data_IF_584906616791
#
_entry.id   IF_584906616791
#
_cell.length_a   1.000
_cell.length_b   1.000
_cell.length_c   1.000
_cell.angle_alpha   90.00
_cell.angle_beta   90.00
_cell.angle_gamma   90.00
#
_symmetry.space_group_name_H-M   'P 1'
#
loop_
_entity.id
_entity.type
_entity.pdbx_description
1 polymer ?
#
# COMPACT_ATOMS: atom_id res chain seq x y z
N UNK A 1 12.44 -24.03 6.96
CA UNK A 1 11.39 -23.32 6.40
C UNK A 1 11.54 -23.43 5.21
N UNK A 2 10.62 -24.31 5.07
CA UNK A 2 10.33 -25.37 3.65
C UNK A 2 9.99 -23.95 2.28
N UNK A 3 11.00 -24.06 1.33
CA UNK A 3 10.73 -23.74 0.09
C UNK A 3 9.23 -24.40 -0.58
N UNK A 4 9.37 -25.47 0.02
CA UNK A 4 8.06 -26.00 -0.78
C UNK A 4 6.74 -25.69 -0.59
N UNK A 5 6.68 -24.59 0.57
CA UNK A 5 5.11 -24.52 0.66
C UNK A 5 5.23 -22.98 0.50
N UNK A 6 6.16 -22.21 0.09
CA UNK A 6 6.39 -21.02 -0.02
C UNK A 6 5.95 -21.30 -1.88
N UNK A 7 6.27 -21.84 -2.72
CA UNK A 7 6.16 -22.34 -3.86
C UNK A 7 4.24 -22.87 -4.18
N UNK A 8 4.11 -23.93 -3.33
CA UNK A 8 2.82 -24.41 -3.07
C UNK A 8 1.97 -22.54 -2.65
N UNK A 9 2.02 -22.16 -2.00
CA UNK A 9 1.24 -21.24 -2.12
C UNK A 9 1.12 -19.96 -3.44
N UNK A 10 1.94 -19.69 -3.70
CA UNK A 10 2.25 -19.41 -5.05
C UNK A 10 1.73 -19.88 -6.56
N UNK A 11 1.69 -21.05 -6.19
CA UNK A 11 1.05 -21.95 -7.16
C UNK A 11 -0.67 -22.22 -6.77
N UNK A 12 -0.84 -22.65 -5.90
CA UNK A 12 -2.72 -22.60 -5.38
C UNK A 12 -3.13 -21.47 -5.17
N UNK A 13 -2.75 -20.29 -5.15
CA UNK A 13 -3.82 -19.37 -5.31
C UNK A 13 -4.50 -18.46 -6.24
N UNK A 14 -3.78 -18.77 -8.09
CA UNK A 14 -3.87 -18.98 -9.19
C UNK A 14 -4.75 -19.70 -9.35
N UNK A 15 -4.55 -20.80 -9.00
CA UNK A 15 -5.62 -22.52 -9.66
C UNK A 15 -6.95 -22.54 -8.56
N UNK A 16 -6.95 -21.46 -7.32
CA UNK A 16 -7.97 -21.57 -6.58
C UNK A 16 -8.92 -20.54 -6.99
N UNK A 17 -8.64 -19.32 -7.57
CA UNK A 17 -9.31 -18.09 -8.56
C UNK A 17 -9.58 -18.72 -9.82
N UNK A 18 -8.93 -19.40 -10.46
CA UNK A 18 -9.39 -20.06 -11.69
C UNK A 18 -10.93 -21.14 -11.21
N UNK A 19 -10.56 -21.53 -10.63
CA UNK A 19 -11.67 -22.99 -10.14
C UNK A 19 -12.67 -22.05 -9.67
N UNK A 20 -12.97 -20.73 -8.83
CA UNK A 20 -13.68 -19.71 -8.62
C UNK A 20 -14.09 -19.07 -9.67
N UNK A 21 -13.48 -18.69 -10.47
CA UNK A 21 -14.18 -17.81 -11.64
C UNK A 21 -14.65 -18.74 -12.84
N UNK A 22 -14.47 -20.11 -12.86
CA UNK A 22 -15.52 -21.09 -13.84
C UNK A 22 -16.63 -21.37 -13.18
N UNK A 23 -16.83 -21.50 -11.62
CA UNK A 23 -18.07 -21.42 -10.97
C UNK A 23 -19.00 -20.18 -11.17
N UNK A 24 -18.44 -19.74 -10.99
CA UNK A 24 -19.21 -18.18 -10.98
C UNK A 24 -19.56 -17.84 -12.66
N UNK A 25 -18.72 -18.44 -13.82
CA UNK A 25 -19.02 -18.21 -14.83
C UNK A 25 -20.18 -19.32 -15.52
N UNK A 26 -19.72 -20.44 -14.79
CA UNK A 26 -21.56 -21.58 -15.18
C UNK A 26 -22.45 -21.49 -14.25
N UNK A 27 -22.64 -20.31 -13.30
CA UNK A 27 -23.76 -20.49 -12.81
C UNK A 27 -24.05 -18.94 -12.93
N UNK A 28 -23.61 -17.88 -13.48
CA UNK A 28 -24.18 -16.74 -14.08
C UNK A 28 -24.80 -17.45 -15.43
N UNK A 29 -24.56 -17.84 -16.35
CA UNK A 29 -24.75 -18.80 -17.83
C UNK A 29 -25.89 -19.81 -16.97
N UNK A 30 -26.26 -20.31 -15.98
CA UNK A 30 -27.64 -20.82 -15.76
C UNK A 30 -28.03 -20.34 -14.71
N UNK A 31 -27.94 -19.19 -14.47
CA UNK A 31 -29.08 -18.22 -14.20
C UNK A 31 -29.71 -17.60 -15.12
N UNK A 32 -28.62 -16.75 -16.42
CA UNK A 32 -29.54 -16.31 -17.65
C UNK A 32 -30.05 -16.89 -18.52
N UNK A 33 -30.12 -18.33 -18.20
CA UNK A 33 -31.02 -19.49 -19.38
C UNK A 33 -32.91 -19.27 -18.87
N UNK A 34 -33.47 -19.17 -19.44
CA UNK A 34 -34.77 -19.58 -19.29
C UNK A 34 -35.25 -20.60 -18.37
N UNK A 35 -36.58 -20.33 -17.68
CA UNK A 35 -36.58 -21.48 -16.48
C UNK A 35 -37.16 -22.67 -16.84
N UNK A 36 -36.35 -23.98 -16.93
CA UNK A 36 -36.66 -25.05 -17.18
C UNK A 36 -36.15 -25.60 -18.37
N UNK A 37 -34.50 -24.58 -18.61
CA UNK A 37 -33.50 -25.11 -19.60
C UNK A 37 -32.09 -26.01 -18.86
N UNK A 38 -32.10 -25.44 -17.87
CA UNK A 38 -30.80 -26.10 -17.15
C UNK A 38 -31.07 -27.38 -16.60
N UNK A 39 -30.11 -27.97 -17.37
CA UNK A 39 -30.10 -29.68 -17.53
C UNK A 39 -29.67 -29.96 -15.79
N UNK A 40 -30.09 -31.28 -15.16
CA UNK A 40 -29.80 -31.85 -14.18
C UNK A 40 -28.31 -32.27 -14.42
N UNK A 41 -27.80 -32.74 -15.23
CA UNK A 41 -26.38 -32.98 -15.85
C UNK A 41 -25.30 -31.36 -15.49
N UNK A 42 -26.53 -30.46 -15.51
CA UNK A 42 -25.26 -29.59 -15.38
C UNK A 42 -25.42 -28.57 -13.97
N UNK A 43 -26.38 -28.95 -13.42
CA UNK A 43 -26.41 -28.72 -11.73
C UNK A 43 -25.80 -30.16 -11.29
N UNK A 44 -25.49 -30.79 -11.58
CA UNK A 44 -24.85 -31.97 -11.01
C UNK A 44 -22.94 -31.66 -10.99
N UNK A 45 -22.67 -31.44 -12.50
CA UNK A 45 -21.44 -31.27 -12.34
C UNK A 45 -21.14 -29.56 -11.79
N UNK A 46 -22.45 -28.47 -11.55
CA UNK A 46 -21.52 -27.34 -10.74
C UNK A 46 -21.16 -27.80 -9.34
N UNK A 47 -22.46 -28.83 -8.64
CA UNK A 47 -22.17 -29.38 -7.26
C UNK A 47 -20.58 -30.19 -7.06
N UNK A 48 -20.15 -30.99 -8.40
CA UNK A 48 -19.26 -31.75 -8.39
C UNK A 48 -17.99 -30.53 -8.40
N UNK A 49 -17.83 -29.64 -9.12
CA UNK A 49 -16.73 -28.53 -8.75
C UNK A 49 -16.93 -27.83 -7.83
N UNK A 50 -17.86 -27.63 -6.89
CA UNK A 50 -18.16 -27.06 -5.31
C UNK A 50 -17.50 -27.72 -4.87
N UNK A 51 -17.90 -29.24 -4.82
CA UNK A 51 -17.00 -30.51 -3.53
C UNK A 51 -15.57 -29.87 -4.00
N UNK A 52 -15.03 -30.26 -5.25
CA UNK A 52 -13.75 -30.01 -5.38
C UNK A 52 -12.86 -28.80 -5.20
N UNK A 53 -13.71 -27.61 -4.96
CA UNK A 53 -13.21 -26.30 -4.26
C UNK A 53 -13.24 -26.89 -3.22
N UNK A 54 -14.14 -27.33 -2.60
CA UNK A 54 -14.13 -27.32 -1.02
C UNK A 54 -12.95 -28.01 -0.31
N UNK A 55 -12.86 -29.31 -1.45
CA UNK A 55 -12.12 -30.13 -0.76
C UNK A 55 -10.44 -30.13 -1.04
N UNK A 56 -10.10 -28.94 -2.20
CA UNK A 56 -9.28 -28.15 -2.88
C UNK A 56 -8.67 -27.56 -1.38
N UNK A 57 -9.31 -26.77 -0.60
CA UNK A 57 -8.98 -26.05 0.41
C UNK A 57 -8.63 -27.00 1.50
N UNK A 58 -9.44 -27.95 2.29
CA UNK A 58 -9.40 -28.31 2.89
C UNK A 58 -8.03 -29.38 2.82
N UNK A 59 -7.60 -29.83 1.93
CA UNK A 59 -6.44 -30.62 1.52
C UNK A 59 -4.98 -29.63 1.62
N UNK A 60 -5.25 -28.47 1.41
CA UNK A 60 -4.36 -27.67 1.93
C UNK A 60 -4.57 -26.76 3.19
N UNK A 61 -5.29 -27.32 3.98
CA UNK A 61 -5.48 -26.72 5.39
C UNK A 61 -4.10 -27.14 6.69
N UNK A 62 -3.52 -26.33 6.71
CA UNK A 62 -2.14 -26.64 7.36
C UNK A 62 -1.02 -25.36 6.44
N UNK A 63 -0.79 -25.90 5.19
CA UNK A 63 -0.48 -25.10 4.20
C UNK A 63 -0.23 -23.62 3.91
N UNK A 64 -1.40 -23.26 3.58
CA UNK A 64 -2.47 -21.94 3.97
C UNK A 64 -2.29 -20.92 4.86
N UNK A 65 -2.15 -19.66 4.77
CA UNK A 65 -2.43 -18.94 6.25
C UNK A 65 -3.52 -19.00 6.26
N UNK A 66 -4.11 -19.15 8.04
CA UNK A 66 -5.24 -18.92 8.25
C UNK A 66 -6.30 -17.95 7.80
N UNK A 67 -5.63 -17.17 7.71
CA UNK A 67 -6.45 -15.87 7.09
C UNK A 67 -6.87 -15.83 5.54
N UNK A 68 -5.94 -16.43 4.93
CA UNK A 68 -6.90 -16.81 3.58
C UNK A 68 -7.52 -18.10 3.52
N UNK A 69 -6.94 -19.35 3.96
CA UNK A 69 -8.15 -20.50 4.84
C UNK A 69 -9.70 -19.85 4.67
N UNK A 70 -9.76 -18.89 5.57
CA UNK A 70 -11.13 -18.73 6.01
C UNK A 70 -11.65 -17.57 4.93
N UNK A 71 -10.98 -16.67 4.24
CA UNK A 71 -11.12 -16.27 2.78
C UNK A 71 -12.01 -16.70 1.59
N UNK A 72 -10.66 -18.21 1.45
CA UNK A 72 -11.47 -19.45 0.89
C UNK A 72 -12.48 -19.85 0.72
N UNK A 73 -12.96 -20.42 2.06
CA UNK A 73 -13.81 -21.14 2.42
C UNK A 73 -15.18 -20.23 2.60
N UNK A 74 -15.25 -18.74 3.18
CA UNK A 74 -16.00 -18.50 2.95
C UNK A 74 -16.67 -18.04 1.49
N UNK A 75 -15.66 -17.68 0.07
CA UNK A 75 -15.70 -17.63 -0.86
C UNK A 75 -16.51 -19.00 -1.24
N UNK A 76 -16.09 -20.12 -1.25
CA UNK A 76 -17.15 -21.37 -2.13
C UNK A 76 -18.50 -21.42 -0.79
N UNK A 77 -18.50 -20.77 0.25
CA UNK A 77 -19.59 -20.93 0.94
C UNK A 77 -20.84 -19.58 0.54
N UNK A 78 -19.91 -18.36 -0.12
CA UNK A 78 -20.86 -17.34 -0.91
C UNK A 78 -21.40 -18.20 -1.93
N UNK A 79 -20.67 -18.93 -3.12
CA UNK A 79 -20.95 -19.46 -4.27
C UNK A 79 -22.01 -21.13 -3.92
N UNK A 80 -22.01 -21.61 -2.86
CA UNK A 80 -22.49 -22.82 -2.46
C UNK A 80 -24.16 -22.23 -2.11
N UNK A 81 -24.20 -20.36 -1.23
CA UNK A 81 -25.88 -20.21 -1.67
C UNK A 81 -26.40 -19.62 -2.37
N UNK A 82 -27.42 -20.15 -2.39
CA UNK A 82 -28.57 -19.83 -3.59
C UNK A 82 -28.42 -18.54 -4.39
N UNK A 83 -28.54 -18.31 -5.36
CA UNK A 83 -28.21 -16.64 -6.13
C UNK A 83 -29.07 -15.79 -6.05
N UNK A 84 -30.10 -15.86 -5.11
CA UNK A 84 -31.05 -15.12 -4.79
C UNK A 84 -30.96 -14.31 -3.69
N UNK A 85 -30.03 -15.24 -2.84
CA UNK A 85 -29.71 -14.07 -1.73
C UNK A 85 -28.40 -13.60 -1.26
N UNK A 86 -27.56 -13.86 -2.58
CA UNK A 86 -26.35 -12.40 -2.87
C UNK A 86 -27.19 -11.31 -2.61
N UNK A 87 -28.46 -11.49 -4.20
CA UNK A 87 -28.83 -9.98 -4.41
C UNK A 87 -29.70 -9.96 -3.10
N UNK A 88 -30.58 -10.69 -2.37
CA UNK A 88 -31.48 -10.44 -1.40
C UNK A 88 -30.39 -9.54 0.01
N UNK A 89 -29.33 -10.29 0.08
CA UNK A 89 -28.59 -9.41 1.44
C UNK A 89 -28.17 -7.98 0.51
N UNK A 90 -27.61 -7.89 -0.63
CA UNK A 90 -27.46 -6.61 -1.09
C UNK A 90 -28.39 -5.55 -0.97
N UNK A 91 -30.27 -6.13 -1.69
CA UNK A 91 -31.09 -5.54 -1.34
C UNK A 91 -31.66 -5.24 -0.23
N UNK A 92 -31.73 -6.25 1.07
CA UNK A 92 -31.52 -6.33 2.87
C UNK A 92 -30.45 -4.65 2.94
N UNK A 93 -29.29 -4.96 2.60
CA UNK A 93 -28.32 -3.36 2.81
C UNK A 93 -28.56 -2.25 2.05
N UNK A 94 -29.43 -2.25 1.34
CA UNK A 94 -29.99 -0.66 0.51
C UNK A 94 -31.38 -0.24 1.54
N UNK A 95 -32.31 -1.37 1.77
CA UNK A 95 -33.25 -1.47 2.90
C UNK A 95 -33.41 -1.32 3.90
N UNK A 96 -31.98 -1.37 4.67
CA UNK A 96 -31.88 -1.44 5.70
C UNK A 96 -30.75 0.21 6.01
N UNK A 97 -29.97 0.61 5.14
CA UNK A 97 -29.46 2.36 4.75
C UNK A 97 -30.69 2.78 4.59
N UNK A 98 -32.05 2.44 3.44
CA UNK A 98 -32.71 3.47 3.29
C UNK A 98 -33.76 4.05 4.66
N UNK A 99 -33.61 2.87 5.33
CA UNK A 99 -34.34 2.97 7.01
C UNK A 99 -33.85 3.75 7.67
N UNK A 100 -32.77 3.75 7.67
CA UNK A 100 -31.63 4.81 8.26
C UNK A 100 -31.48 5.91 7.87
N UNK A 101 -31.85 5.96 6.88
CA UNK A 101 -31.85 7.46 6.02
C UNK A 101 -33.43 7.99 6.48
N UNK A 102 -34.59 6.98 6.85
CA UNK A 102 -35.48 7.42 7.04
C UNK A 102 -36.06 7.58 8.47
N UNK A 103 -35.00 6.72 9.09
CA UNK A 103 -35.31 7.03 10.67
C UNK A 103 -34.58 9.00 10.94
N UNK A 104 -33.35 9.13 10.45
CA UNK A 104 -32.45 10.03 10.49
C UNK A 104 -33.55 11.29 10.13
N UNK A 105 -34.50 11.07 9.25
CA UNK A 105 -35.46 11.74 8.37
C UNK A 105 -36.29 12.53 8.88
N UNK A 106 -37.36 11.41 9.60
CA UNK A 106 -38.57 11.26 10.54
C UNK A 106 -38.48 11.37 11.81
N UNK A 107 -37.36 11.78 12.47
CA UNK A 107 -37.23 12.51 14.15
C UNK A 107 -38.19 13.42 13.87
N UNK A 108 -39.70 13.56 14.79
CA UNK A 108 -40.50 14.35 14.88
C UNK A 108 -40.24 16.04 15.24
N UNK A 109 -39.84 16.73 15.09
CA UNK A 109 -40.18 18.10 15.21
C UNK A 109 -41.10 18.74 16.06
N UNK A 110 -41.38 18.17 17.24
CA UNK A 110 -42.51 18.80 18.37
C UNK A 110 -42.73 20.10 18.82
N UNK A 111 -43.23 20.88 17.34
CA UNK A 111 -43.85 22.56 18.21
C UNK A 111 -45.35 22.09 17.88
N UNK A 112 -45.94 21.90 19.06
CA UNK A 112 -47.39 22.56 19.53
C UNK A 112 -47.17 23.15 20.62
N UNK A 113 -47.71 24.35 21.14
CA UNK A 113 -47.97 24.99 22.14
C UNK A 113 -49.34 25.48 22.45
N UNK A 114 -50.06 25.56 23.87
CA UNK A 114 -51.13 26.05 24.04
C UNK A 114 -51.33 26.81 25.32
N UNK A 115 -51.64 28.06 25.08
CA UNK A 115 -52.49 28.88 25.95
C UNK A 115 -52.63 29.17 27.71
N UNK A 116 -52.09 30.37 27.94
CA UNK A 116 -52.51 31.75 27.36
C UNK A 116 -53.17 32.82 28.73
N UNK A 117 -52.51 34.07 29.22
CA UNK A 117 -53.36 35.05 29.66
C UNK A 117 -52.68 36.64 29.19
N UNK A 118 -53.66 37.33 28.88
CA UNK A 118 -54.02 38.86 29.28
C UNK A 118 -52.93 40.02 29.47
N UNK A 119 -52.66 41.13 29.50
CA UNK A 119 -53.74 42.11 29.26
C UNK A 119 -52.77 43.22 28.15
N UNK A 120 -53.68 44.11 27.83
CA UNK A 120 -53.29 45.27 26.46
C UNK A 120 -53.56 46.81 27.35
N UNK A 121 -53.25 48.01 26.95
CA UNK A 121 -53.11 48.30 25.52
C UNK A 121 -52.11 48.99 25.01
N UNK A 122 -52.02 50.20 23.98
CA UNK A 122 -52.28 49.71 22.43
C UNK A 122 -52.00 51.27 21.90
N UNK A 123 -51.87 51.22 20.48
CA UNK A 123 -51.51 52.13 19.42
C UNK A 123 -50.36 52.71 19.10
N UNK A 124 -49.59 52.53 18.40
CA UNK A 124 -50.43 53.16 16.71
C UNK A 124 -49.08 52.83 16.31
N UNK A 125 -49.53 52.64 14.66
CA UNK A 125 -48.79 52.92 13.11
C UNK A 125 -47.96 51.65 12.94
N UNK A 126 -47.89 50.90 11.42
CA UNK A 126 -48.17 50.98 10.08
C UNK A 126 -46.97 51.92 9.68
N UNK A 127 -46.74 51.89 8.10
CA UNK A 127 -46.96 51.03 6.49
C UNK A 127 -46.06 50.71 5.79
N UNK A 128 -46.13 49.05 5.14
CA UNK A 128 -45.45 48.99 3.92
C UNK A 128 -44.21 49.01 3.40
N UNK A 129 -43.31 48.97 2.78
CA UNK A 129 -43.13 48.29 1.18
C UNK A 129 -41.76 47.48 1.36
N UNK A 130 -41.55 47.18 0.29
CA UNK A 130 -41.33 47.01 -1.06
C UNK A 130 -40.50 47.57 -2.56
N UNK A 131 -39.58 45.59 -2.49
CA UNK A 131 -39.09 46.30 -3.98
C UNK A 131 -37.34 46.66 -3.54
N UNK A 132 -37.10 45.55 -4.71
CA UNK A 132 -36.40 44.71 -5.75
C UNK A 132 -34.84 46.08 -6.04
N UNK A 133 -33.73 45.21 -6.83
CA UNK A 133 -32.43 45.55 -7.35
C UNK A 133 -31.17 46.39 -6.61
N UNK A 134 -29.90 46.00 -7.03
CA UNK A 134 -29.71 46.34 -8.08
C UNK A 134 -28.07 45.70 -8.49
N UNK A 135 -27.47 46.03 -9.92
CA UNK A 135 -26.34 45.30 -10.61
C UNK A 135 -24.62 45.66 -10.17
N UNK A 136 -24.09 44.75 -10.80
CA UNK A 136 -22.46 44.98 -11.02
C UNK A 136 -21.59 46.02 -11.48
N UNK A 137 -20.39 46.26 -11.26
CA UNK A 137 -19.73 45.30 -11.53
C UNK A 137 -17.69 45.72 -11.60
N UNK A 138 -17.02 44.83 -11.65
CA UNK A 138 -15.40 44.46 -11.35
C UNK A 138 -14.62 45.81 -11.55
N UNK A 139 -13.18 45.63 -10.59
CA UNK A 139 -11.73 45.46 -11.18
C UNK A 139 -10.75 45.69 -10.45
N UNK A 140 -9.93 45.48 -10.78
CA UNK A 140 -8.69 45.22 -9.74
C UNK A 140 -7.49 45.76 -10.35
N UNK A 141 -6.35 46.98 -9.89
CA UNK A 141 -4.63 46.23 -9.30
C UNK A 141 -3.81 46.69 -8.88
N UNK A 142 -2.96 45.78 -8.90
CA UNK A 142 -1.51 46.08 -8.15
C UNK A 142 -0.72 46.96 -7.35
N UNK A 143 0.54 46.44 -7.02
CA UNK A 143 1.84 46.64 -6.54
C UNK A 143 2.61 48.09 -5.76
N UNK A 144 3.16 48.46 -5.17
CA UNK A 144 4.81 48.71 -4.72
C UNK A 144 5.13 49.26 -3.21
N UNK A 145 6.13 48.76 -2.92
CA UNK A 145 6.90 49.35 -2.44
C UNK A 145 6.97 50.36 -1.32
N UNK A 146 7.35 50.71 0.29
CA UNK A 146 8.50 51.87 0.59
C UNK A 146 9.22 51.83 1.76
N UNK A 147 10.45 51.10 1.66
CA UNK A 147 11.55 51.28 3.05
C UNK A 147 11.08 51.80 4.06
N UNK A 148 11.35 51.71 5.49
CA UNK A 148 12.91 51.41 6.20
C UNK A 148 12.55 51.10 7.50
N UNK A 149 14.01 50.86 8.52
CA UNK A 149 15.07 49.95 7.62
C UNK A 149 15.33 48.86 8.61
N UNK A 150 16.63 48.77 9.68
CA UNK A 150 16.86 47.54 10.63
C UNK A 150 16.50 47.90 12.10
N UNK A 151 16.57 46.80 12.92
CA UNK A 151 17.23 46.40 14.58
C UNK A 151 17.86 44.81 14.32
N UNK A 152 18.75 44.58 15.37
CA UNK A 152 19.51 43.76 15.01
C UNK A 152 18.87 42.90 16.63
N UNK A 153 18.48 41.59 16.44
CA UNK A 153 18.54 41.16 17.81
C UNK A 153 18.36 39.37 17.02
N UNK A 154 19.38 38.56 17.79
CA UNK A 154 18.95 37.09 17.38
C UNK A 154 18.22 36.23 18.06
N UNK A 155 17.03 35.88 17.66
CA UNK A 155 16.28 35.36 17.69
C UNK A 155 16.76 33.64 17.48
N UNK A 156 17.08 33.06 18.97
CA UNK A 156 17.40 31.54 18.64
C UNK A 156 16.62 30.89 17.68
N UNK A 157 17.19 29.63 16.98
CA UNK A 157 17.08 28.83 16.07
C UNK A 157 16.16 27.86 17.33
N UNK A 158 14.72 28.58 16.97
CA UNK A 158 14.22 27.02 17.80
C UNK A 158 13.90 25.85 16.96
N UNK A 159 14.45 24.90 17.16
CA UNK A 159 15.14 23.37 16.47
C UNK A 159 13.29 23.12 15.73
N UNK A 160 12.52 23.23 15.12
CA UNK A 160 11.72 22.53 14.63
C UNK A 160 12.15 21.29 13.91
N UNK A 161 12.23 19.77 15.04
CA UNK A 161 13.03 18.74 14.09
C UNK A 161 11.37 18.62 13.58
N UNK A 162 10.96 17.92 12.51
CA UNK A 162 10.13 17.34 11.63
C UNK A 162 9.84 16.01 12.12
N UNK A 163 8.69 15.30 11.87
CA UNK A 163 9.24 13.98 12.23
C UNK A 163 9.24 13.29 10.59
N UNK A 164 9.37 13.72 9.83
CA UNK A 164 9.30 13.51 8.47
C UNK A 164 10.80 13.55 8.08
N UNK A 165 11.41 12.29 7.06
CA UNK A 165 12.89 12.36 6.50
C UNK A 165 12.58 12.55 4.87
N UNK A 166 13.42 13.35 4.50
CA UNK A 166 13.62 13.44 3.33
C UNK A 166 14.95 13.09 2.51
N UNK A 167 14.80 12.34 1.60
CA UNK A 167 16.10 12.30 0.67
C UNK A 167 15.60 12.13 -0.58
N UNK A 168 15.74 13.47 -1.40
CA UNK A 168 15.12 14.16 -2.36
C UNK A 168 16.59 14.43 -3.59
N UNK A 169 16.03 14.22 -5.00
CA UNK A 169 16.67 14.75 -6.25
C UNK A 169 18.43 14.56 -6.36
N UNK A 170 18.77 13.26 -5.46
CA UNK A 170 20.07 12.84 -6.08
C UNK A 170 20.50 12.54 -6.97
N UNK A 171 21.36 12.02 -7.74
CA UNK A 171 22.06 11.47 -8.79
C UNK A 171 23.54 11.01 -8.77
N UNK A 172 23.82 9.85 -8.73
CA UNK A 172 25.36 9.30 -8.71
C UNK A 172 25.86 9.28 -6.92
N UNK A 173 24.82 9.35 -6.17
CA UNK A 173 25.38 8.58 -4.43
C UNK A 173 25.18 7.84 -4.38
N UNK A 174 25.46 7.35 -3.05
CA UNK A 174 25.65 6.47 -1.70
C UNK A 174 25.52 7.36 -0.80
N UNK A 175 23.80 7.39 -0.58
CA UNK A 175 23.27 7.92 1.22
C UNK A 175 22.89 6.86 2.08
N UNK A 176 23.09 7.32 2.90
CA UNK A 176 23.05 6.81 3.93
C UNK A 176 22.14 7.77 5.52
N UNK A 177 22.16 6.98 6.61
CA UNK A 177 21.89 7.70 7.22
C UNK A 177 22.28 8.70 8.29
N UNK A 178 23.49 8.97 7.72
CA UNK A 178 24.10 10.14 8.21
C UNK A 178 23.78 11.50 7.49
N UNK A 179 23.14 11.43 6.10
CA UNK A 179 22.59 12.00 5.24
C UNK A 179 21.24 13.22 5.85
N UNK A 180 20.95 12.24 6.87
CA UNK A 180 19.46 13.03 7.41
C UNK A 180 20.29 14.25 8.43
N UNK A 181 19.59 15.17 8.47
CA UNK A 181 19.57 15.93 9.90
C UNK A 181 19.92 15.52 11.17
N UNK A 182 19.96 16.10 12.47
CA UNK A 182 19.54 15.43 13.71
C UNK A 182 17.63 15.45 14.01
N UNK A 183 17.29 14.24 14.20
CA UNK A 183 15.72 13.85 14.58
C UNK A 183 15.88 12.91 15.82
N UNK A 184 14.91 13.61 16.45
CA UNK A 184 14.42 13.15 17.95
C UNK A 184 13.49 12.43 17.78
N UNK A 185 12.49 12.12 17.04
CA UNK A 185 10.66 11.70 17.30
C UNK A 185 10.97 10.90 15.30
N UNK A 186 11.29 9.94 14.74
CA UNK A 186 11.56 9.63 13.40
C UNK A 186 9.70 8.96 13.39
N UNK A 187 9.57 8.83 12.46
CA UNK A 187 7.80 8.16 11.94
C UNK A 187 7.92 8.27 10.14
N UNK A 188 8.09 8.87 9.42
CA UNK A 188 7.98 9.02 8.16
C UNK A 188 8.88 9.31 6.96
N UNK A 189 9.60 8.31 6.14
CA UNK A 189 10.41 8.03 5.39
C UNK A 189 9.80 8.40 3.92
N UNK A 190 10.62 9.48 3.39
CA UNK A 190 10.41 9.57 2.00
C UNK A 190 11.49 9.61 1.21
N UNK A 191 11.51 8.92 -0.15
CA UNK A 191 12.75 8.98 -0.82
C UNK A 191 12.05 9.84 -2.41
N UNK A 192 12.39 10.30 -3.08
CA UNK A 192 11.78 11.16 -3.74
C UNK A 192 12.64 11.23 -4.93
N UNK A 193 12.82 11.45 -6.33
CA UNK A 193 13.32 12.25 -7.73
C UNK A 193 15.16 11.25 -7.23
N UNK A 194 15.08 10.28 -6.96
CA UNK A 194 16.90 9.96 -7.24
C UNK A 194 16.63 8.92 -8.49
N UNK A 195 18.23 8.95 -9.36
CA UNK A 195 18.77 8.35 -9.78
C UNK A 195 20.02 7.75 -10.09
N UNK A 196 20.48 6.73 -10.30
CA UNK A 196 21.95 6.30 -10.35
C UNK A 196 22.38 6.17 -9.26
N UNK A 197 21.65 5.84 -7.45
CA UNK A 197 21.47 5.91 -6.21
C UNK A 197 21.26 4.86 -5.27
N UNK A 198 22.15 4.75 -4.54
CA UNK A 198 22.53 3.72 -3.70
C UNK A 198 21.63 4.63 -2.06
N UNK A 199 20.66 3.76 -1.76
CA UNK A 199 20.26 4.28 -0.40
C UNK A 199 20.55 3.56 0.72
N UNK A 200 21.31 3.31 1.50
CA UNK A 200 21.72 2.44 2.77
C UNK A 200 21.33 2.68 3.64
N UNK A 201 20.12 2.97 4.63
CA UNK A 201 19.55 2.91 5.81
C UNK A 201 19.56 2.27 7.18
N UNK A 202 20.02 0.96 6.67
CA UNK A 202 20.18 0.04 7.79
C UNK A 202 20.80 0.22 8.62
N UNK A 203 21.20 -0.27 10.00
CA UNK A 203 22.10 0.05 11.32
C UNK A 203 23.57 -0.02 10.44
N UNK A 204 24.03 0.58 11.55
CA UNK A 204 25.49 0.74 11.49
C UNK A 204 26.58 0.39 12.59
N UNK A 205 26.31 -0.47 12.70
CA UNK A 205 26.95 -1.27 13.86
C UNK A 205 28.52 -1.21 13.87
N UNK A 206 28.60 -0.15 14.32
CA UNK A 206 30.31 0.16 14.84
C UNK A 206 31.26 -0.87 15.77
N UNK A 207 32.40 -1.25 15.67
CA UNK A 207 32.96 -2.09 16.48
C UNK A 207 33.33 -2.19 18.32
N UNK A 208 32.92 -0.68 18.52
CA UNK A 208 32.31 -0.34 19.97
C UNK A 208 30.69 -0.92 20.00
N UNK A 209 30.23 -1.61 18.98
CA UNK A 209 28.46 -1.71 19.27
C UNK A 209 27.79 -0.88 19.68
N UNK A 210 27.89 0.78 19.37
CA UNK A 210 27.28 2.25 18.93
C UNK A 210 26.71 1.76 17.36
N UNK A 211 25.24 2.49 17.63
CA UNK A 211 24.70 2.49 15.97
C UNK A 211 25.14 3.80 15.64
N UNK A 212 25.97 3.89 14.33
CA UNK A 212 26.36 5.36 14.04
C UNK A 212 25.02 6.13 12.84
N UNK A 213 24.49 7.02 13.66
CA UNK A 213 23.54 7.42 12.93
C UNK A 213 22.19 7.84 14.12
N UNK A 214 22.44 6.53 14.77
CA UNK A 214 20.79 6.25 15.66
C UNK A 214 19.91 5.05 15.54
N UNK A 215 18.64 5.00 16.43
CA UNK A 215 18.22 4.17 15.82
C UNK A 215 16.64 5.08 14.64
N UNK A 216 16.55 4.18 13.87
CA UNK A 216 15.64 4.97 12.59
C UNK A 216 14.12 3.72 12.83
N UNK A 217 13.25 4.35 13.42
CA UNK A 217 11.86 3.76 13.80
C UNK A 217 11.37 4.06 13.27
N UNK A 218 11.03 3.60 11.52
CA UNK A 218 10.29 3.99 10.60
C UNK A 218 8.53 3.06 10.83
N UNK A 219 7.28 4.12 10.69
CA UNK A 219 5.82 3.55 10.31
C UNK A 219 5.49 3.83 9.32
N UNK A 220 6.11 5.13 8.44
CA UNK A 220 5.59 5.05 7.15
C UNK A 220 7.02 5.41 6.30
N UNK A 221 6.98 4.17 4.96
CA UNK A 221 7.89 4.65 3.66
C UNK A 221 6.82 5.27 2.44
N UNK A 222 7.39 6.20 2.41
CA UNK A 222 6.87 6.75 0.53
C UNK A 222 7.95 6.60 -0.44
N UNK A 223 7.99 5.84 -1.09
CA UNK A 223 9.11 6.08 -2.41
C UNK A 223 8.40 6.49 -4.05
N UNK A 224 8.61 7.56 -4.33
CA UNK A 224 8.66 7.90 -5.87
C UNK A 224 9.32 8.62 -6.76
N UNK A 225 9.42 8.16 -8.13
CA UNK A 225 10.54 8.51 -9.19
C UNK A 225 11.60 8.08 -8.64
N UNK A 226 11.91 6.80 -8.96
CA UNK A 226 13.31 6.24 -8.53
C UNK A 226 14.05 5.42 -9.61
N UNK A 227 14.88 5.69 -10.04
CA UNK A 227 15.34 5.00 -11.27
C UNK A 227 16.69 4.55 -11.22
N UNK A 228 16.89 3.22 -11.89
CA UNK A 228 18.56 2.46 -11.93
C UNK A 228 18.99 2.72 -9.94
N UNK A 229 18.45 2.05 -9.10
CA UNK A 229 18.34 2.78 -7.53
C UNK A 229 18.82 1.70 -6.73
N UNK A 230 19.43 1.38 -5.95
CA UNK A 230 19.48 0.43 -4.79
C UNK A 230 19.57 0.49 -3.28
N UNK A 231 18.37 -0.06 -2.72
CA UNK A 231 17.15 0.64 -1.75
C UNK A 231 17.25 -0.29 -0.46
N UNK A 232 18.45 0.30 0.42
CA UNK A 232 18.35 -0.74 1.55
C UNK A 232 18.08 -0.36 2.89
N UNK A 233 16.51 -0.74 3.51
CA UNK A 233 15.82 -0.29 4.68
C UNK A 233 15.73 -0.79 5.63
N UNK A 234 15.92 -0.46 7.03
CA UNK A 234 15.57 -0.90 7.95
C UNK A 234 13.98 -1.46 8.12
N UNK A 235 13.48 -2.55 8.67
CA UNK A 235 12.22 -2.86 9.00
C UNK A 235 11.29 -1.54 9.44
N UNK A 236 10.39 -0.90 8.43
CA UNK A 236 9.05 -0.68 8.95
C UNK A 236 8.26 -1.26 9.30
N UNK A 237 7.71 -0.44 10.77
CA UNK A 237 6.52 -1.04 11.37
C UNK A 237 5.32 -0.25 11.34
N UNK A 238 4.94 -0.30 9.81
CA UNK A 238 4.07 0.18 9.38
C UNK A 238 3.84 -0.29 7.34
N UNK A 239 3.49 0.80 6.77
CA UNK A 239 2.97 0.50 5.23
C UNK A 239 4.21 1.76 4.91
N UNK A 240 4.95 0.71 3.67
CA UNK A 240 5.42 0.85 2.38
C UNK A 240 4.40 1.35 1.46
N UNK A 241 4.86 2.65 0.53
CA UNK A 241 3.51 3.28 -0.35
C UNK A 241 5.09 3.52 -1.80
N UNK A 242 5.15 2.36 -2.66
CA UNK A 242 6.14 2.92 -3.79
C UNK A 242 5.44 3.39 -5.01
N UNK A 243 6.16 3.88 -5.37
CA UNK A 243 5.33 4.85 -6.57
C UNK A 243 6.37 5.10 -8.04
N UNK A 244 6.10 5.06 -9.26
CA UNK A 244 6.76 5.22 -10.14
C UNK A 244 8.46 5.00 -10.12
N UNK A 245 8.96 3.63 -10.35
CA UNK A 245 10.19 3.33 -10.10
C UNK A 245 10.48 2.65 -11.03
N UNK A 246 11.38 2.90 -11.83
CA UNK A 246 12.26 2.00 -12.91
C UNK A 246 13.53 1.28 -12.65
N UNK A 247 13.81 -0.08 -12.90
CA UNK A 247 15.04 -0.64 -12.49
C UNK A 247 15.82 -0.40 -11.14
N UNK A 248 15.13 -1.38 -10.39
CA UNK A 248 15.42 -0.80 -8.80
C UNK A 248 15.56 -2.22 -7.82
N UNK A 249 16.60 -2.14 -7.24
CA UNK A 249 16.74 -3.43 -6.02
C UNK A 249 16.42 -2.85 -4.87
N UNK A 250 15.00 -3.60 -3.91
CA UNK A 250 14.62 -2.84 -2.52
C UNK A 250 14.83 -4.33 -1.70
N UNK A 251 15.52 -4.07 -0.82
CA UNK A 251 15.20 -4.27 0.73
C UNK A 251 14.40 -4.13 1.11
N UNK A 252 13.17 -4.55 1.89
CA UNK A 252 12.20 -4.29 2.63
C UNK A 252 11.86 -5.15 3.47
N UNK A 253 11.68 -4.79 4.80
CA UNK A 253 10.25 -5.36 5.41
C UNK A 253 9.22 -4.32 6.40
N UNK A 254 8.30 -4.65 5.91
CA UNK A 254 6.95 -4.13 6.12
C UNK A 254 5.87 -4.83 6.89
N UNK A 255 4.66 -3.97 7.59
CA UNK A 255 3.78 -4.86 8.01
C UNK A 255 2.27 -4.91 6.43
N UNK A 256 2.37 -3.18 5.32
CA UNK A 256 1.94 -3.26 4.47
C UNK A 256 3.04 -2.60 3.40
N UNK A 257 2.49 -3.07 2.42
CA UNK A 257 3.23 -2.91 1.17
C UNK A 257 2.19 -2.70 -0.09
N UNK A 258 2.63 -1.69 -0.77
CA UNK A 258 2.06 -0.93 -2.18
C UNK A 258 2.43 -0.60 -3.19
N UNK A 259 2.56 -1.46 -4.44
CA UNK A 259 3.48 -0.89 -5.33
C UNK A 259 2.65 -0.30 -6.95
N UNK A 260 3.22 0.72 -7.38
CA UNK A 260 1.89 1.33 -8.46
C UNK A 260 2.68 2.46 -9.53
N UNK A 261 2.53 2.15 -10.43
CA UNK A 261 3.28 2.72 -11.67
C UNK A 261 4.42 1.99 -11.99
N UNK A 262 5.40 1.28 -11.33
CA UNK A 262 7.14 0.60 -11.60
C UNK A 262 6.70 -0.70 -12.41
N UNK A 263 8.23 -0.41 -12.81
CA UNK A 263 8.22 -1.51 -13.27
C UNK A 263 9.89 -2.09 -13.19
N UNK A 264 10.43 -3.08 -13.83
CA UNK A 264 11.51 -4.18 -14.00
C UNK A 264 12.15 -3.67 -11.89
N UNK A 265 11.82 -4.39 -11.42
CA UNK A 265 12.09 -4.43 -10.06
C UNK A 265 12.26 -4.95 -9.06
N UNK A 266 13.42 -5.86 -8.33
CA UNK A 266 13.43 -6.88 -8.03
C UNK A 266 13.08 -6.12 -6.53
N UNK A 267 12.59 -7.05 -5.18
CA UNK A 267 12.24 -6.93 -3.79
C UNK A 267 12.59 -8.25 -3.31
N UNK A 268 13.43 -8.01 -2.45
CA UNK A 268 13.39 -9.00 -1.20
C UNK A 268 12.65 -8.61 0.25
N UNK A 269 11.40 -8.86 0.24
CA UNK A 269 10.67 -8.75 0.84
C UNK A 269 10.03 -9.30 2.49
N UNK A 270 9.73 -8.87 3.27
CA UNK A 270 9.76 -9.53 4.74
C UNK A 270 8.35 -8.42 5.10
N UNK A 271 7.06 -9.41 4.90
CA UNK A 271 5.79 -8.76 5.26
C UNK A 271 4.30 -9.58 5.92
N UNK A 272 3.48 -8.86 6.85
CA UNK A 272 3.02 -9.42 7.59
C UNK A 272 1.44 -9.30 7.40
N UNK A 273 1.15 -9.35 5.75
CA UNK A 273 0.51 -9.36 4.86
C UNK A 273 0.30 -9.34 3.37
N UNK A 274 -0.54 -9.48 2.85
CA UNK A 274 -0.22 -9.84 1.19
C UNK A 274 -0.09 -9.02 0.86
N UNK A 275 0.88 -8.17 -0.12
CA UNK A 275 1.52 -7.33 -1.02
C UNK A 275 0.46 -7.01 -2.05
N UNK A 276 0.43 -5.66 -2.37
CA UNK A 276 -0.38 -5.07 -3.49
C UNK A 276 0.51 -4.23 -4.36
N UNK A 277 0.46 -4.76 -5.90
CA UNK A 277 0.87 -4.16 -6.55
C UNK A 277 -0.14 -4.25 -7.76
N UNK A 278 -0.27 -2.72 -8.86
CA UNK A 278 -1.16 -1.73 -9.46
C UNK A 278 -0.49 -1.11 -10.85
N UNK A 279 -0.48 -1.12 -11.83
CA UNK A 279 -0.37 -0.71 -12.99
C UNK A 279 1.11 -0.84 -13.19
N UNK A 280 2.04 -1.93 -12.63
CA UNK A 280 3.03 -2.19 -12.79
C UNK A 280 3.35 -3.40 -13.60
N UNK A 281 4.88 -3.89 -13.96
CA UNK A 281 5.10 -5.32 -15.09
C UNK A 281 6.54 -5.34 -14.46
N UNK A 282 7.27 -6.28 -14.89
CA UNK A 282 8.38 -7.16 -14.95
C UNK A 282 8.74 -6.81 -13.47
N UNK A 283 8.42 -7.13 -12.20
CA UNK A 283 8.34 -7.35 -10.35
C UNK A 283 8.39 -8.69 -10.41
N UNK A 284 9.90 -8.66 -9.67
CA UNK A 284 10.33 -9.73 -8.87
C UNK A 284 10.58 -10.06 -7.61
N UNK A 285 9.70 -10.54 -6.93
CA UNK A 285 9.46 -10.53 -5.25
C UNK A 285 10.61 -12.17 -5.12
N UNK A 286 11.10 -11.58 -4.03
CA UNK A 286 12.14 -12.67 -3.11
C UNK A 286 11.79 -12.63 -2.03
N UNK A 287 12.08 -13.75 -1.16
CA UNK A 287 11.96 -13.67 0.43
C UNK A 287 13.21 -12.70 0.82
N UNK A 288 12.76 -12.03 1.90
CA UNK A 288 14.23 -11.14 2.66
C UNK A 288 15.12 -11.76 3.40
N UNK A 289 16.50 -11.73 2.93
CA UNK A 289 17.46 -13.07 3.87
C UNK A 289 17.62 -12.39 5.22
N UNK A 290 17.98 -13.65 6.09
CA UNK A 290 18.15 -13.62 7.05
C UNK A 290 18.80 -13.04 7.59
N UNK A 291 20.36 -13.11 6.81
CA UNK A 291 21.80 -12.31 7.31
C UNK A 291 21.04 -10.31 7.44
N UNK A 292 19.90 -10.07 6.68
CA UNK A 292 19.80 -8.95 7.29
C UNK A 292 18.68 -8.77 7.98
N UNK A 293 17.93 -9.82 8.86
CA UNK A 293 17.19 -9.55 10.24
C UNK A 293 18.19 -9.33 11.04
N UNK A 294 17.23 -8.88 12.17
CA UNK A 294 18.35 -8.58 13.54
C UNK A 294 18.04 -9.34 14.36
N UNK A 295 16.87 -10.30 14.56
CA UNK A 295 16.28 -11.26 14.91
C UNK A 295 15.75 -12.05 14.40
N UNK A 296 16.28 -13.41 14.44
CA UNK A 296 15.94 -14.50 13.20
C UNK A 296 14.50 -15.11 13.99
N UNK A 297 13.83 -14.67 13.05
CA UNK A 297 12.10 -15.53 13.06
C UNK A 297 11.69 -15.33 12.25
N UNK A 298 10.56 -16.63 12.29
CA UNK A 298 9.94 -16.91 11.19
C UNK A 298 9.57 -16.02 9.36
N UNK A 299 10.09 -16.08 8.07
CA UNK A 299 9.35 -15.14 7.38
C UNK A 299 7.69 -15.77 7.04
N UNK A 300 7.04 -14.93 7.87
CA UNK A 300 5.67 -14.25 6.61
C UNK A 300 5.43 -14.58 5.40
N UNK A 301 4.83 -15.76 5.05
CA UNK A 301 4.68 -16.14 3.95
C UNK A 301 3.52 -15.53 3.31
N UNK A 302 3.74 -15.06 2.12
CA UNK A 302 2.89 -14.24 1.26
C UNK A 302 2.68 -14.67 -0.30
N UNK A 303 1.43 -14.16 -0.40
CA UNK A 303 0.71 -14.02 -2.27
C UNK A 303 0.43 -12.51 -2.35
N UNK A 304 1.34 -12.05 -3.69
CA UNK A 304 1.26 -10.87 -4.40
C UNK A 304 -0.28 -10.67 -4.87
N UNK A 305 -0.95 -9.48 -4.35
CA UNK A 305 -2.11 -9.24 -5.07
C UNK A 305 -2.00 -8.13 -6.15
N UNK A 306 -2.47 -8.93 -7.61
CA UNK A 306 -2.38 -7.71 -8.99
C UNK A 306 -3.76 -7.21 -8.83
N UNK A 307 -3.89 -5.81 -8.95
CA UNK A 307 -5.22 -4.93 -9.14
C UNK A 307 -5.11 -5.03 -10.49
N UNK A 308 -4.43 -4.74 -11.32
CA UNK A 308 -4.34 -4.71 -12.72
C UNK A 308 -4.51 -6.37 -13.41
N UNK A 309 -4.67 -7.08 -12.70
CA UNK A 309 -5.12 -8.38 -13.37
C UNK A 309 -6.19 -8.89 -12.65
N UNK A 310 -7.40 -8.66 -13.06
CA UNK A 310 -8.78 -8.85 -12.08
C UNK A 310 -9.00 -10.94 -13.03
N UNK A 311 -8.39 -11.05 -13.72
CA UNK A 311 -8.49 -12.36 -14.21
C UNK A 311 -7.98 -13.37 -13.27
N UNK A 312 -8.49 -14.48 -13.31
CA UNK A 312 -8.12 -16.01 -13.06
C UNK A 312 -7.14 -16.83 -12.92
N UNK A 313 -6.55 -16.26 -14.14
CA UNK A 313 -5.38 -17.04 -14.52
C UNK A 313 -4.25 -15.93 -13.61
N UNK A 314 -2.75 -16.70 -13.84
CA UNK A 314 -1.53 -16.07 -13.24
C UNK A 314 -1.42 -14.54 -13.97
N UNK A 315 -0.91 -13.54 -12.42
CA UNK A 315 -1.01 -12.29 -13.22
C UNK A 315 0.86 -12.13 -14.07
N UNK A 316 0.73 -11.61 -15.59
CA UNK A 316 2.31 -11.57 -16.00
C UNK A 316 2.91 -10.29 -15.77
N UNK A 317 2.69 -9.69 -14.52
CA UNK A 317 2.86 -8.54 -14.33
C UNK A 317 3.86 -8.43 -13.15
N UNK A 318 3.74 -9.93 -12.50
CA UNK A 318 4.94 -9.89 -11.30
C UNK A 318 5.05 -12.06 -11.72
N UNK A 319 6.64 -11.41 -11.21
CA UNK A 319 7.49 -13.31 -11.09
C UNK A 319 7.90 -13.33 -9.91
N UNK A 320 7.90 -14.79 -9.12
CA UNK A 320 8.33 -14.99 -8.10
C UNK A 320 10.36 -15.58 -8.11
N UNK A 321 11.05 -14.40 -7.44
CA UNK A 321 12.16 -15.58 -7.89
C UNK A 321 12.49 -16.29 -7.21
N UNK A 322 12.92 -17.50 -7.88
CA UNK A 322 13.80 -18.80 -7.95
C UNK A 322 15.15 -18.54 -6.19
N UNK A 323 15.90 -19.16 -5.90
CA UNK A 323 16.33 -19.54 -4.85
C UNK A 323 17.65 -18.67 -5.32
N UNK A 324 17.96 -19.53 -6.24
CA UNK A 324 19.64 -18.98 -6.52
C UNK A 324 19.73 -17.82 -7.23
N UNK A 325 18.94 -17.03 -7.90
CA UNK A 325 18.58 -15.75 -7.91
C UNK A 325 18.73 -14.72 -6.97
N UNK A 326 17.52 -15.52 -6.00
CA UNK A 326 17.75 -14.12 -4.32
C UNK A 326 18.71 -14.43 -4.03
N UNK A 327 19.63 -15.56 -3.85
CA UNK A 327 20.58 -15.40 -3.33
C UNK A 327 21.92 -14.43 -3.93
N UNK A 328 21.79 -14.83 -5.26
CA UNK A 328 23.09 -13.95 -6.03
C UNK A 328 22.58 -12.34 -5.89
N UNK A 329 21.26 -11.77 -5.78
CA UNK A 329 20.62 -10.46 -5.41
C UNK A 329 21.79 -10.44 -3.86
N UNK A 330 20.91 -11.11 -2.91
CA UNK A 330 21.99 -11.52 -1.61
C UNK A 330 23.30 -11.01 -1.46
N UNK A 331 23.98 -11.48 -2.11
CA UNK A 331 25.25 -12.29 -2.28
C UNK A 331 26.08 -10.22 -2.88
N UNK A 332 25.03 -9.80 -3.71
CA UNK A 332 25.81 -8.52 -4.16
C UNK A 332 25.03 -7.70 -2.69
N UNK A 333 23.93 -7.55 -2.39
CA UNK A 333 23.71 -6.52 -1.60
C UNK A 333 24.72 -6.71 -0.33
N UNK A 334 24.84 -8.08 -0.11
CA UNK A 334 26.17 -8.12 1.09
C UNK A 334 27.45 -7.72 1.36
N UNK A 335 27.67 -7.79 -0.03
CA UNK A 335 29.25 -7.57 -1.16
C UNK A 335 29.06 -5.83 -0.63
N UNK A 336 27.71 -5.39 -1.00
CA UNK A 336 27.58 -3.61 -1.03
C UNK A 336 27.45 -3.26 0.40
N UNK A 337 27.08 -3.70 1.39
CA UNK A 337 27.11 -3.87 2.79
C UNK A 337 28.54 -3.44 3.36
N UNK A 338 29.33 -4.90 3.16
CA UNK A 338 30.40 -4.94 3.41
C UNK A 338 31.88 -3.59 3.29
N UNK A 339 31.08 -2.92 2.22
CA UNK A 339 32.12 -2.10 1.71
C UNK A 339 32.00 -0.97 2.31
N UNK A 340 30.92 -0.66 2.57
CA UNK A 340 30.11 0.54 3.77
C UNK A 340 31.54 1.73 3.00
N UNK A 341 32.33 1.70 3.78
CA UNK A 341 33.20 2.13 4.83
C UNK A 341 34.43 3.08 3.24
N UNK A 342 34.70 2.05 2.23
CA UNK A 342 35.00 2.32 1.02
C UNK A 342 34.44 3.02 -0.17
N UNK A 343 33.20 2.74 0.32
CA UNK A 343 32.26 3.62 -0.60
C UNK A 343 31.97 5.21 -0.02
N UNK A 344 31.26 5.48 1.23
CA UNK A 344 31.63 6.33 1.70
C UNK A 344 33.03 7.71 1.76
N UNK A 345 33.95 6.81 1.29
CA UNK A 345 34.87 7.46 1.18
C UNK A 345 35.99 8.25 -0.47
N UNK A 346 34.55 7.96 -1.31
CA UNK A 346 34.55 7.84 -2.93
C UNK A 346 33.80 8.64 -3.36
N UNK A 347 32.41 9.36 -1.95
CA UNK A 347 31.65 10.14 -2.12
C UNK A 347 32.20 11.54 -3.03
N UNK A 348 33.54 11.92 -3.53
CA UNK A 348 34.02 13.09 -4.71
C UNK A 348 33.83 12.81 -5.55
N UNK A 349 33.98 11.54 -6.29
CA UNK A 349 33.95 11.08 -7.78
C UNK A 349 33.79 9.53 -8.01
N UNK A 350 32.91 9.13 -8.57
CA UNK A 350 32.24 8.19 -9.27
C UNK A 350 33.54 7.08 -8.92
N UNK A 351 33.37 6.07 -7.99
CA UNK A 351 34.11 4.51 -8.06
C UNK A 351 33.61 3.93 -9.26
N UNK A 352 34.40 3.43 -9.83
CA UNK A 352 34.09 2.56 -11.17
C UNK A 352 33.86 1.21 -10.36
N UNK A 353 34.38 1.03 -9.03
CA UNK A 353 33.93 -0.38 -8.23
C UNK A 353 31.77 0.09 -7.50
N UNK A 354 31.79 1.39 -7.23
CA UNK A 354 29.77 1.69 -7.11
C UNK A 354 29.13 1.54 -8.38
N UNK A 355 29.63 1.88 -9.19
CA UNK A 355 28.58 2.11 -10.59
C UNK A 355 28.52 0.57 -10.77
N UNK A 356 30.26 -0.43 -11.18
CA UNK A 356 30.84 -1.59 -11.28
C UNK A 356 29.02 -2.41 -10.37
N UNK A 357 28.96 -2.22 -8.91
CA UNK A 357 28.56 -2.92 -8.16
C UNK A 357 26.76 -2.66 -8.17
N UNK A 358 26.17 -1.21 -8.46
CA UNK A 358 25.50 -0.72 -9.01
C UNK A 358 24.42 -1.87 -9.97
N UNK A 359 25.47 -1.82 -11.05
CA UNK A 359 24.94 -2.71 -12.74
C UNK A 359 25.33 -3.73 -12.31
N UNK A 360 25.99 -4.52 -11.37
CA UNK A 360 26.05 -6.22 -11.48
C UNK A 360 24.69 -5.96 -10.69
N UNK A 361 24.22 -5.67 -9.83
CA UNK A 361 23.18 -5.38 -8.54
C UNK A 361 21.38 -5.48 -9.62
N UNK A 362 21.65 -4.81 -10.49
CA UNK A 362 20.26 -3.95 -11.64
C UNK A 362 20.27 -5.19 -12.70
N UNK A 363 21.64 -5.88 -12.73
CA UNK A 363 21.34 -7.19 -14.41
C UNK A 363 21.36 -8.17 -13.70
N UNK A 364 21.11 -8.71 -12.09
CA UNK A 364 20.72 -9.93 -11.83
C UNK A 364 18.84 -9.44 -12.14
#
# INVERSE_FOLDING_TARGET
MDASNWDFLQSFTPQFQAMRSEIESRLDTASSAAPGTVSADELNALSALLAKAAKSIADAAGAIPSYDQKQYEAGVSALSAPPHRGKQMEQLKALSKTLEELRTTSAPKSKFAFKRKVRAPGATGAITKSALQHAAPTSVPELASFASSPDDAPLASADSSSPHLLLSGQRNKYLTRLDFPPHTAQTDLSLADLTDCVVDLLPLTTAGGLEEGGPLNLTALHVRNLKDCVVLLPHVAGSALLHDMERCVILLGSHQFRMHTSKQINILLSIASNPIIEHCSAIRFGQYPAAFEPVPKPLPMYTVQDFSHIRATPSPNFSIMPDEETERIKEALETLVCNRGVQRSLQGDRSVAAALTLDIILRV
#
